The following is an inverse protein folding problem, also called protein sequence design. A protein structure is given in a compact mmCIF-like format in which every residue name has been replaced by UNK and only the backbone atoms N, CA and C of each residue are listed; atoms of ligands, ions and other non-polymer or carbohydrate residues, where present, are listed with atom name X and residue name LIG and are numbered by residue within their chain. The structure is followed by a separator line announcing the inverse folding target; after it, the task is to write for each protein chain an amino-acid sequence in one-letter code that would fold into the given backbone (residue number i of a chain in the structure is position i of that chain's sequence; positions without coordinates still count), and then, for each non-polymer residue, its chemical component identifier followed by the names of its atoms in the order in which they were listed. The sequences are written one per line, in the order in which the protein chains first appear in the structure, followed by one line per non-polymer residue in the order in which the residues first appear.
data_IF_045777877604
#
_entry.id   IF_045777877604
#
_cell.length_a   1.000
_cell.length_b   1.000
_cell.length_c   1.000
_cell.angle_alpha   90.00
_cell.angle_beta   90.00
_cell.angle_gamma   90.00
#
_symmetry.space_group_name_H-M   'P 1'
#
loop_
_entity.id
_entity.type
_entity.pdbx_description
1 polymer ?
#
# COMPACT_ATOMS: atom_id res chain seq x y z
N UNK A 1 -16.84 22.95 -12.51
CA UNK A 1 -17.03 23.83 -11.66
C UNK A 1 -16.06 24.92 -10.89
N UNK A 2 -14.89 25.01 -11.58
CA UNK A 2 -13.77 25.92 -11.62
C UNK A 2 -13.13 26.99 -12.53
N UNK A 3 -13.66 27.99 -12.61
CA UNK A 3 -13.58 28.18 -13.76
C UNK A 3 -12.94 30.00 -12.68
N UNK A 4 -12.54 30.27 -11.67
CA UNK A 4 -12.31 31.33 -11.26
C UNK A 4 -10.75 30.50 -10.52
N UNK A 5 -9.18 31.23 -11.25
CA UNK A 5 -8.46 31.43 -10.72
C UNK A 5 -8.37 31.65 -9.40
N UNK A 6 -7.98 30.31 -8.41
CA UNK A 6 -7.56 31.01 -7.01
C UNK A 6 -7.05 31.65 -6.36
N UNK A 7 -6.06 32.73 -7.56
CA UNK A 7 -5.15 33.70 -7.41
C UNK A 7 -6.09 34.85 -8.43
N UNK A 8 -6.03 36.19 -7.80
CA UNK A 8 -6.30 37.36 -8.30
C UNK A 8 -5.04 37.75 -9.58
N UNK A 9 -4.04 37.20 -9.10
CA UNK A 9 -2.96 38.12 -10.35
C UNK A 9 -2.34 36.38 -10.83
N UNK A 10 -1.88 36.58 -12.06
CA UNK A 10 -1.39 36.03 -12.73
C UNK A 10 -0.05 35.46 -12.08
N UNK A 11 0.42 35.67 -11.35
CA UNK A 11 1.68 35.75 -10.78
C UNK A 11 1.61 35.52 -8.86
N UNK A 12 2.45 35.01 -8.47
CA UNK A 12 3.08 33.80 -7.14
C UNK A 12 2.46 35.81 -6.27
N UNK A 13 1.74 35.84 -5.42
CA UNK A 13 1.50 36.77 -4.60
C UNK A 13 3.10 37.15 -4.11
N UNK A 14 3.49 38.97 -3.96
CA UNK A 14 4.18 39.70 -2.99
C UNK A 14 4.49 39.20 -1.79
N UNK A 15 6.15 38.40 -2.02
CA UNK A 15 6.38 37.79 -0.32
C UNK A 15 6.09 36.17 -0.69
N UNK A 16 5.44 35.45 -1.79
CA UNK A 16 6.03 34.22 -2.21
C UNK A 16 7.02 33.92 -2.85
N UNK A 17 7.63 33.39 -2.11
CA UNK A 17 9.28 33.05 -2.77
C UNK A 17 9.31 31.49 -3.46
N UNK A 18 9.59 31.85 -4.89
CA UNK A 18 9.49 30.56 -6.20
C UNK A 18 10.02 29.60 -4.82
N UNK A 19 9.71 28.19 -5.77
CA UNK A 19 9.67 26.68 -5.09
C UNK A 19 11.05 26.56 -4.68
N UNK A 20 12.09 27.58 -4.85
CA UNK A 20 13.65 27.69 -4.34
C UNK A 20 13.62 28.13 -3.07
N UNK A 21 12.96 29.32 -2.92
CA UNK A 21 13.06 29.97 -1.78
C UNK A 21 12.48 29.05 -0.29
N UNK A 22 11.49 28.53 -0.12
CA UNK A 22 10.69 27.70 0.09
C UNK A 22 11.38 27.08 0.81
N UNK A 23 11.94 25.80 0.27
CA UNK A 23 13.33 25.15 0.26
C UNK A 23 14.03 25.40 1.18
N UNK A 24 14.51 26.74 0.75
CA UNK A 24 15.67 27.05 2.03
C UNK A 24 15.18 27.13 3.08
N UNK A 25 14.14 28.26 3.37
CA UNK A 25 13.36 28.41 4.52
C UNK A 25 12.87 27.00 5.80
N UNK A 26 12.49 25.84 4.85
CA UNK A 26 12.27 24.45 5.33
C UNK A 26 13.63 24.12 6.18
N UNK A 27 14.63 24.13 5.14
CA UNK A 27 15.95 23.32 5.74
C UNK A 27 16.30 24.04 6.69
N UNK A 28 16.20 25.54 6.90
CA UNK A 28 16.49 25.91 8.45
C UNK A 28 15.56 26.10 9.58
N UNK A 29 14.32 25.15 9.38
CA UNK A 29 13.75 24.77 10.61
C UNK A 29 13.97 23.66 11.56
N UNK A 30 15.21 23.24 10.74
CA UNK A 30 15.30 21.98 11.32
C UNK A 30 15.19 21.36 12.75
N UNK A 31 14.90 20.24 12.97
CA UNK A 31 14.72 19.39 14.50
C UNK A 31 13.32 18.79 14.86
N UNK A 32 12.56 19.94 15.32
CA UNK A 32 11.26 19.97 15.91
C UNK A 32 9.96 19.96 14.55
N UNK A 33 10.49 20.49 13.37
CA UNK A 33 9.80 20.98 12.10
C UNK A 33 10.40 20.02 11.05
N UNK A 34 11.31 19.01 11.37
CA UNK A 34 11.32 17.75 10.11
C UNK A 34 10.15 17.44 9.97
N UNK A 35 9.01 16.61 10.92
CA UNK A 35 8.05 15.97 9.87
C UNK A 35 7.39 17.17 9.64
N UNK A 36 6.91 18.24 9.68
CA UNK A 36 6.18 19.40 8.57
C UNK A 36 6.95 19.54 7.02
N UNK A 37 8.27 19.87 7.32
CA UNK A 37 9.07 19.77 6.04
C UNK A 37 8.79 18.23 5.37
N UNK A 38 8.73 17.34 5.71
CA UNK A 38 8.82 15.97 5.37
C UNK A 38 7.10 15.59 4.60
N UNK A 39 6.10 16.37 5.57
CA UNK A 39 4.81 16.60 5.39
C UNK A 39 4.34 17.22 3.93
N UNK A 40 5.29 18.57 3.85
CA UNK A 40 4.86 19.60 3.10
C UNK A 40 5.29 19.13 1.86
N UNK A 41 6.55 18.94 1.84
CA UNK A 41 7.33 18.51 0.53
C UNK A 41 6.88 16.92 0.02
N UNK A 42 6.07 16.39 0.72
CA UNK A 42 5.75 15.19 0.10
C UNK A 42 4.15 15.46 -0.74
N UNK A 43 3.37 16.69 0.53
CA UNK A 43 2.09 17.18 -0.77
C UNK A 43 2.22 18.29 -1.97
N UNK A 44 3.32 18.65 -1.89
CA UNK A 44 3.79 19.51 -3.09
C UNK A 44 4.24 18.62 -4.46
N UNK A 45 5.20 17.80 -3.63
CA UNK A 45 5.14 16.40 -4.91
C UNK A 45 4.25 15.60 -5.59
N UNK A 46 3.22 16.03 -4.91
CA UNK A 46 2.10 15.07 -4.92
C UNK A 46 1.83 13.46 -4.67
N UNK A 47 2.39 13.17 -3.90
CA UNK A 47 3.02 11.85 -2.62
C UNK A 47 2.88 12.46 -1.41
N UNK A 48 1.76 12.87 -1.26
CA UNK A 48 1.30 12.98 0.31
C UNK A 48 1.87 11.49 1.49
N UNK A 49 1.87 12.23 2.81
CA UNK A 49 2.09 11.20 3.79
C UNK A 49 1.31 9.89 3.74
N UNK A 50 1.01 8.80 4.75
CA UNK A 50 0.36 7.81 5.06
C UNK A 50 -0.81 8.41 5.32
N UNK A 51 -2.26 7.81 4.79
CA UNK A 51 -3.28 8.55 5.37
C UNK A 51 -3.55 7.84 6.72
N UNK A 52 -3.38 7.20 7.55
CA UNK A 52 -3.37 6.57 8.32
C UNK A 52 -2.25 7.05 9.25
N UNK A 53 -1.40 7.25 9.31
CA UNK A 53 -0.18 7.97 9.80
C UNK A 53 -0.74 9.19 9.57
N UNK A 54 -1.04 9.84 8.94
CA UNK A 54 -2.16 11.64 8.97
C UNK A 54 -3.02 11.40 9.88
N UNK A 55 -3.60 10.73 10.15
CA UNK A 55 -5.30 10.31 10.98
C UNK A 55 -4.57 10.28 12.33
N UNK A 56 -3.60 9.26 12.71
CA UNK A 56 -2.89 9.19 13.73
C UNK A 56 -2.30 10.03 14.58
N UNK A 57 -2.17 11.11 13.91
CA UNK A 57 -0.70 12.89 14.33
C UNK A 57 -2.61 13.40 14.44
N UNK A 58 -3.17 13.65 13.76
CA UNK A 58 -4.17 14.40 14.12
C UNK A 58 -4.99 13.95 15.12
N UNK A 59 -5.32 12.50 15.83
CA UNK A 59 -6.44 12.12 16.85
C UNK A 59 -6.03 11.44 18.31
N UNK A 60 -4.05 11.37 17.63
CA UNK A 60 -3.62 10.95 18.72
C UNK A 60 -2.65 11.92 19.56
N UNK A 61 -2.15 13.09 18.48
CA UNK A 61 -1.29 14.33 19.41
C UNK A 61 -2.71 15.10 20.19
N UNK A 62 -2.38 15.05 21.44
CA UNK A 62 -3.64 15.76 22.22
C UNK A 62 -3.97 17.60 22.24
N UNK A 63 -4.50 18.00 22.53
CA UNK A 63 -5.05 19.60 22.04
C UNK A 63 -3.90 20.57 23.08
N UNK A 64 -3.73 19.72 24.24
CA UNK A 64 -2.59 20.60 24.90
C UNK A 64 -1.41 20.45 24.25
N UNK A 65 -0.70 19.39 23.65
CA UNK A 65 0.51 19.78 22.86
C UNK A 65 0.61 20.13 22.03
N UNK A 66 -0.60 20.67 21.40
CA UNK A 66 -0.75 21.41 20.25
C UNK A 66 -0.28 23.13 20.75
N UNK A 67 -0.24 23.78 22.34
CA UNK A 67 -0.40 25.00 22.89
C UNK A 67 0.81 25.20 23.92
N UNK A 68 1.73 26.12 23.73
CA UNK A 68 2.74 26.41 24.43
C UNK A 68 3.90 26.94 24.03
N UNK A 69 5.20 27.74 24.54
CA UNK A 69 6.33 27.67 23.78
C UNK A 69 7.22 26.29 23.81
N UNK A 70 6.64 25.37 24.44
CA UNK A 70 7.74 24.31 24.03
C UNK A 70 6.83 22.79 22.70
N UNK A 71 5.50 23.41 22.34
CA UNK A 71 4.87 22.75 21.48
C UNK A 71 5.46 21.99 20.33
N UNK A 72 6.12 22.51 19.71
CA UNK A 72 6.62 22.11 18.65
C UNK A 72 7.56 21.25 19.09
N UNK A 73 8.65 21.09 20.10
CA UNK A 73 9.18 19.72 20.59
C UNK A 73 7.98 18.93 21.34
N UNK A 74 7.00 18.72 22.04
CA UNK A 74 6.12 18.01 22.40
C UNK A 74 5.66 17.26 21.05
N UNK A 75 4.94 17.89 20.32
CA UNK A 75 4.51 17.35 18.70
C UNK A 75 5.25 17.07 18.19
N UNK A 76 6.21 16.85 17.90
CA UNK A 76 7.52 16.29 17.01
C UNK A 76 7.87 15.33 17.82
N UNK A 77 8.05 14.79 19.51
CA UNK A 77 7.96 13.96 19.83
C UNK A 77 7.32 12.88 19.79
N UNK A 78 5.74 13.36 20.03
CA UNK A 78 4.63 12.60 19.93
C UNK A 78 4.05 11.68 18.78
N UNK A 79 4.86 12.86 17.75
CA UNK A 79 4.67 12.45 16.22
C UNK A 79 5.49 10.90 15.95
N UNK A 80 6.69 11.47 16.75
CA UNK A 80 7.87 10.30 16.59
C UNK A 80 7.49 8.91 17.05
N UNK A 81 7.16 9.28 18.14
CA UNK A 81 6.07 8.18 19.11
C UNK A 81 5.33 6.90 17.96
N UNK A 82 4.58 8.04 17.60
CA UNK A 82 3.46 7.20 16.70
C UNK A 82 4.07 6.59 15.62
N UNK A 83 4.93 7.44 15.04
CA UNK A 83 5.58 6.55 13.86
C UNK A 83 6.69 5.32 14.01
N UNK A 84 6.71 5.02 15.63
CA UNK A 84 7.33 4.04 16.22
C UNK A 84 6.27 2.89 16.65
N UNK A 85 5.36 3.41 17.19
CA UNK A 85 4.16 2.41 17.38
C UNK A 85 3.90 1.82 15.95
N UNK A 86 3.41 2.57 15.33
CA UNK A 86 3.12 2.03 13.75
C UNK A 86 4.16 0.97 13.13
N UNK A 87 5.51 1.18 13.32
CA UNK A 87 6.46 0.33 13.43
C UNK A 87 6.59 -0.84 14.17
N UNK A 88 6.05 -0.98 15.49
CA UNK A 88 6.15 -2.15 16.22
C UNK A 88 5.05 -3.12 15.66
N UNK A 89 3.28 -1.73 14.85
CA UNK A 89 2.54 -2.85 14.68
C UNK A 89 3.11 -3.96 13.50
N UNK A 90 4.01 -3.07 13.14
CA UNK A 90 4.78 -3.93 11.44
C UNK A 90 4.55 -5.85 11.73
N UNK A 91 4.11 -6.71 10.62
CA UNK A 91 4.35 -7.87 11.20
C UNK A 91 5.74 -8.58 10.89
N UNK A 92 6.36 -9.11 11.87
CA UNK A 92 7.08 -10.03 11.58
C UNK A 92 7.73 -10.37 10.85
N UNK A 93 6.58 -10.68 9.66
CA UNK A 93 6.87 -11.57 7.93
C UNK A 93 7.04 -10.74 7.28
N UNK A 94 6.99 -9.43 7.52
CA UNK A 94 8.05 -8.53 6.73
C UNK A 94 8.82 -7.85 7.01
N UNK A 95 10.27 -8.17 6.77
CA UNK A 95 11.16 -7.64 7.50
C UNK A 95 11.44 -5.74 6.99
N UNK A 96 12.00 -4.82 8.25
CA UNK A 96 12.20 -3.42 7.68
C UNK A 96 13.30 -3.92 6.87
N UNK A 97 12.81 -2.51 5.94
CA UNK A 97 13.86 -2.02 4.58
C UNK A 97 15.40 -1.46 5.45
N UNK A 98 17.04 -2.09 5.54
CA UNK A 98 17.85 -0.99 6.19
C UNK A 98 17.99 -0.61 4.62
N UNK A 99 18.33 0.89 5.28
CA UNK A 99 18.35 1.87 4.11
C UNK A 99 19.82 1.97 3.31
N UNK A 100 20.71 1.45 4.22
CA UNK A 100 22.56 1.04 3.08
C UNK A 100 22.09 -0.19 2.12
N UNK A 101 21.53 -1.39 3.03
CA UNK A 101 21.44 -2.87 2.38
C UNK A 101 20.44 -2.55 1.06
N UNK A 102 19.39 -1.89 1.58
CA UNK A 102 18.52 -1.72 -0.37
C UNK A 102 19.06 -0.15 -0.83
N UNK A 103 20.25 0.51 -0.58
CA UNK A 103 20.10 1.18 -1.65
C UNK A 103 21.55 0.44 -2.30
N UNK A 104 22.47 -0.67 -1.45
CA UNK A 104 23.24 -1.75 -1.98
C UNK A 104 22.78 -2.42 -3.29
N UNK A 105 21.43 -2.83 -2.85
CA UNK A 105 20.65 -3.81 -3.85
C UNK A 105 19.85 -3.20 -4.78
N UNK A 106 19.37 -1.77 -4.50
CA UNK A 106 18.87 -1.07 -5.73
C UNK A 106 20.21 -0.84 -6.91
N UNK A 107 21.23 -1.05 -6.48
CA UNK A 107 22.58 -0.77 -7.46
C UNK A 107 22.53 -2.27 -8.33
N UNK A 108 22.43 -3.08 -7.67
CA UNK A 108 22.59 -4.32 -8.14
C UNK A 108 21.42 -4.80 -9.14
N UNK A 109 20.19 -4.26 -8.92
CA UNK A 109 19.12 -4.33 -9.68
C UNK A 109 18.63 -3.87 -10.59
N UNK A 110 19.94 -2.23 -10.83
CA UNK A 110 20.26 -1.39 -11.68
C UNK A 110 21.57 -2.11 -13.01
N UNK A 111 22.01 -2.87 -11.86
CA UNK A 111 23.19 -3.67 -12.96
C UNK A 111 22.87 -4.63 -14.00
N UNK A 112 21.33 -5.35 -13.58
CA UNK A 112 20.71 -6.49 -14.20
C UNK A 112 19.49 -6.08 -14.47
N UNK A 113 19.18 -5.18 -15.46
CA UNK A 113 17.85 -3.96 -15.71
C UNK A 113 17.10 -5.13 -16.41
N UNK A 114 17.14 -5.97 -17.61
CA UNK A 114 16.84 -6.96 -18.01
C UNK A 114 15.33 -7.46 -17.05
N UNK A 115 16.39 -8.71 -16.08
CA UNK A 115 16.21 -9.41 -15.20
C UNK A 115 14.91 -8.11 -14.04
N UNK A 116 15.10 -7.42 -13.61
CA UNK A 116 14.64 -6.73 -12.92
C UNK A 116 12.87 -5.91 -13.69
N UNK A 117 12.83 -5.69 -15.04
CA UNK A 117 12.17 -5.41 -15.93
C UNK A 117 10.99 -6.82 -15.88
N UNK A 118 12.04 -7.83 -16.41
CA UNK A 118 11.22 -8.99 -16.70
C UNK A 118 10.07 -9.24 -15.16
N UNK A 119 10.77 -9.46 -14.07
CA UNK A 119 10.69 -9.82 -12.50
C UNK A 119 9.40 -8.76 -12.10
N UNK A 120 9.56 -7.12 -12.69
CA UNK A 120 8.24 -6.78 -12.20
C UNK A 120 7.19 -6.66 -13.14
N UNK A 121 7.31 -6.83 -14.45
CA UNK A 121 6.02 -6.88 -15.23
C UNK A 121 5.32 -7.91 -15.41
N UNK A 122 6.21 -9.37 -14.71
CA UNK A 122 5.52 -10.03 -14.45
C UNK A 122 4.63 -10.85 -13.57
N UNK A 123 5.25 -9.74 -12.27
CA UNK A 123 4.52 -9.94 -11.34
C UNK A 123 3.74 -9.26 -11.42
N UNK A 124 3.65 -7.69 -11.97
CA UNK A 124 2.34 -7.08 -12.16
C UNK A 124 0.86 -7.58 -12.58
N UNK A 125 1.46 -8.32 -14.07
CA UNK A 125 0.89 -9.13 -14.66
C UNK A 125 0.09 -10.15 -14.31
N UNK A 126 0.84 -11.00 -13.44
CA UNK A 126 0.04 -11.77 -12.88
C UNK A 126 -0.86 -11.67 -11.83
N UNK A 127 -0.86 -10.55 -10.86
CA UNK A 127 -1.51 -9.80 -9.97
C UNK A 127 -2.76 -9.62 -10.53
N UNK A 128 -2.62 -8.62 -11.52
CA UNK A 128 -3.92 -8.15 -12.61
C UNK A 128 -4.60 -9.62 -12.61
N UNK A 129 -3.66 -10.61 -13.62
CA UNK A 129 -4.51 -11.68 -14.03
C UNK A 129 -5.14 -12.18 -12.91
N UNK A 130 -4.56 -12.61 -12.17
CA UNK A 130 -5.36 -13.29 -10.60
C UNK A 130 -6.63 -12.79 -9.85
N UNK A 131 -6.70 -11.23 -9.65
CA UNK A 131 -7.89 -10.43 -9.42
C UNK A 131 -8.72 -10.52 -10.34
N UNK A 132 -8.76 -9.96 -11.71
CA UNK A 132 -9.41 -10.51 -12.89
C UNK A 132 -10.01 -11.46 -12.54
N UNK A 133 -9.08 -12.57 -12.86
CA UNK A 133 -9.98 -14.59 -12.46
C UNK A 133 -10.78 -14.52 -11.45
N UNK A 134 -10.48 -13.58 -10.46
CA UNK A 134 -11.55 -13.62 -8.89
C UNK A 134 -12.87 -12.79 -9.11
N UNK A 135 -12.76 -11.94 -9.56
CA UNK A 135 -13.63 -11.04 -9.73
C UNK A 135 -14.58 -11.45 -10.92
N UNK A 136 -13.82 -12.18 -12.03
CA UNK A 136 -15.02 -12.87 -13.09
C UNK A 136 -15.60 -14.58 -12.39
N UNK A 137 -15.11 -14.68 -11.58
CA UNK A 137 -15.12 -16.25 -10.61
C UNK A 137 -16.18 -16.87 -9.32
N UNK A 138 -15.79 -15.32 -8.89
CA UNK A 138 -16.37 -14.52 -7.84
C UNK A 138 -17.85 -14.25 -7.90
N UNK A 139 -18.92 -13.89 -7.28
CA UNK A 139 -19.92 -13.46 -7.21
C UNK A 139 -19.88 -12.42 -6.55
N UNK A 140 -18.97 -11.42 -6.88
CA UNK A 140 -18.28 -10.49 -5.77
C UNK A 140 -18.08 -9.40 -7.04
N UNK A 141 -18.36 -8.12 -6.27
CA UNK A 141 -17.49 -6.69 -7.48
C UNK A 141 -16.39 -6.48 -7.13
N UNK A 142 -15.46 -7.16 -5.33
CA UNK A 142 -14.30 -6.36 -5.55
C UNK A 142 -13.61 -7.97 -4.86
N UNK A 143 -12.28 -7.78 -4.57
CA UNK A 143 -11.93 -8.22 -3.38
C UNK A 143 -12.03 -8.38 -1.98
N UNK A 144 -12.16 -9.35 -0.85
CA UNK A 144 -12.30 -8.77 -0.08
C UNK A 144 -11.35 -8.21 0.89
N UNK A 145 -12.10 -7.23 1.55
CA UNK A 145 -11.51 -6.14 2.35
C UNK A 145 -10.13 -7.08 2.79
N UNK A 146 -9.88 -7.90 2.64
CA UNK A 146 -8.29 -8.45 3.72
C UNK A 146 -7.35 -8.34 2.75
N UNK A 147 -7.80 -8.54 1.56
CA UNK A 147 -6.58 -8.21 0.16
C UNK A 147 -6.90 -7.34 -0.69
N UNK A 148 -7.82 -6.04 -0.14
CA UNK A 148 -7.71 -4.91 -0.99
C UNK A 148 -6.36 -4.33 -1.47
N UNK A 149 -5.13 -4.80 -0.57
CA UNK A 149 -4.21 -4.07 -0.74
C UNK A 149 -3.59 -4.94 -1.79
N UNK A 150 -3.79 -5.96 -2.57
CA UNK A 150 -3.59 -6.46 -3.59
C UNK A 150 -3.56 -5.54 -4.52
N UNK A 151 -4.70 -4.74 -5.01
CA UNK A 151 -4.65 -3.89 -6.04
C UNK A 151 -3.77 -2.50 -6.64
N UNK A 152 -3.06 -2.59 -5.04
CA UNK A 152 -2.15 -1.51 -5.62
C UNK A 152 -0.62 -2.25 -5.83
N UNK A 153 -0.55 -3.59 -5.77
CA UNK A 153 0.87 -3.65 -5.94
C UNK A 153 1.17 -3.91 -7.36
N UNK A 154 0.50 -3.63 -8.58
CA UNK A 154 0.71 -4.04 -9.86
C UNK A 154 1.38 -2.57 -10.51
N UNK A 155 0.76 -1.58 -10.03
CA UNK A 155 1.41 -0.28 -10.36
C UNK A 155 2.43 0.05 -9.66
N UNK A 156 2.81 -0.37 -8.28
CA UNK A 156 4.40 -0.57 -7.73
C UNK A 156 5.31 -0.82 -8.31
N UNK A 157 4.75 -2.38 -8.94
CA UNK A 157 6.06 -3.17 -9.73
C UNK A 157 6.08 -2.46 -11.22
N UNK A 158 4.95 -1.78 -12.22
CA UNK A 158 5.14 -0.91 -13.00
C UNK A 158 5.94 0.35 -12.69
N UNK A 159 6.20 0.56 -11.63
CA UNK A 159 6.71 1.94 -11.12
C UNK A 159 7.91 1.17 -11.35
N UNK A 160 8.28 0.42 -10.51
CA UNK A 160 10.00 0.08 -10.55
C UNK A 160 9.65 -0.35 -12.32
N UNK A 161 9.59 -0.77 -12.88
CA UNK A 161 9.96 -0.91 -14.48
C UNK A 161 10.38 0.20 -14.88
N UNK A 162 9.16 1.13 -14.56
CA UNK A 162 9.33 2.24 -15.37
C UNK A 162 10.14 2.89 -15.15
N UNK A 163 10.30 2.81 -14.15
CA UNK A 163 11.77 3.48 -13.51
C UNK A 163 13.48 3.10 -14.16
N UNK A 164 13.79 2.19 -14.15
CA UNK A 164 14.56 1.28 -14.79
C UNK A 164 14.86 1.71 -16.14
N UNK A 165 13.83 1.51 -17.20
CA UNK A 165 13.72 2.36 -18.49
C UNK A 165 14.15 3.84 -18.60
N UNK A 166 13.68 4.47 -17.48
CA UNK A 166 14.25 5.62 -17.94
C UNK A 166 15.39 6.53 -18.19
N UNK A 167 15.88 7.44 -19.12
CA UNK A 167 16.98 7.72 -19.40
C UNK A 167 17.52 8.46 -18.52
N UNK A 168 17.42 8.66 -17.27
CA UNK A 168 18.01 9.06 -15.76
C UNK A 168 18.98 8.81 -15.66
N UNK A 169 19.91 9.89 -15.29
CA UNK A 169 20.85 9.76 -14.72
C UNK A 169 21.02 8.31 -13.26
N UNK A 170 22.36 7.42 -13.05
CA UNK A 170 22.43 6.63 -12.12
C UNK A 170 21.55 6.42 -10.89
N UNK A 171 21.81 7.96 -10.14
CA UNK A 171 21.73 8.18 -8.90
C UNK A 171 20.05 8.68 -8.90
N UNK A 172 20.15 9.43 -9.72
CA UNK A 172 18.15 9.61 -9.72
C UNK A 172 17.63 8.50 -9.76
N UNK A 173 17.63 7.24 -10.65
CA UNK A 173 17.21 5.85 -10.75
C UNK A 173 17.45 5.66 -9.10
N UNK A 174 18.55 5.36 -8.59
CA UNK A 174 18.86 4.78 -7.52
C UNK A 174 17.84 5.23 -6.63
N UNK A 175 17.86 6.67 -5.78
CA UNK A 175 17.02 7.62 -5.33
C UNK A 175 15.32 7.19 -6.01
N UNK A 176 14.90 7.09 -6.91
CA UNK A 176 13.88 6.53 -7.41
C UNK A 176 13.52 5.30 -6.76
N UNK A 177 14.14 4.56 -7.57
CA UNK A 177 13.56 2.67 -7.54
C UNK A 177 13.61 2.62 -5.47
N UNK A 178 14.64 3.05 -4.82
CA UNK A 178 14.61 2.87 -3.47
C UNK A 178 13.05 3.18 -2.97
N UNK A 179 12.64 4.53 -3.25
CA UNK A 179 11.14 4.82 -2.84
C UNK A 179 10.18 4.13 -3.36
N UNK A 180 10.30 3.61 -4.52
CA UNK A 180 9.03 2.40 -4.99
C UNK A 180 9.33 1.30 -4.55
N UNK A 181 10.59 0.77 -3.92
CA UNK A 181 10.24 -0.25 -2.95
C UNK A 181 10.32 -0.51 -1.64
N UNK A 182 10.52 0.59 -1.45
CA UNK A 182 10.06 1.40 0.05
C UNK A 182 8.41 1.33 0.17
N UNK A 183 7.56 1.81 -0.88
CA UNK A 183 6.44 1.89 -1.02
C UNK A 183 6.08 0.47 -0.90
N UNK A 184 6.10 -0.72 -1.98
CA UNK A 184 5.87 -1.57 -2.38
C UNK A 184 5.81 -2.36 -1.08
N UNK A 185 7.38 -2.10 -0.33
CA UNK A 185 7.38 -3.13 0.93
C UNK A 185 6.13 -2.84 2.29
N UNK A 186 6.18 -1.31 2.16
CA UNK A 186 4.71 -0.86 3.07
C UNK A 186 3.36 -1.19 2.50
N UNK A 187 3.31 -1.89 1.22
CA UNK A 187 1.76 -1.82 0.57
C UNK A 187 1.46 -3.73 1.31
N UNK A 188 2.97 -4.16 1.20
CA UNK A 188 2.97 -5.71 1.39
C UNK A 188 2.94 -6.00 2.93
N UNK A 189 3.01 -5.27 3.86
CA UNK A 189 3.29 -4.99 5.27
C UNK A 189 2.00 -4.59 5.67
N UNK A 190 1.29 -3.55 5.46
CA UNK A 190 -0.33 -3.54 5.58
C UNK A 190 -0.99 -4.92 4.99
N UNK A 191 -0.89 -5.15 4.13
CA UNK A 191 -1.58 -6.47 3.81
C UNK A 191 -1.13 -7.49 4.33
N UNK A 192 -0.15 -8.29 4.93
CA UNK A 192 0.00 -9.02 6.02
C UNK A 192 -0.10 -8.56 7.28
N UNK A 193 -0.46 -7.28 7.55
CA UNK A 193 -0.96 -6.87 8.82
C UNK A 193 -2.56 -7.45 9.25
N UNK A 194 -3.53 -6.81 7.88
CA UNK A 194 -4.73 -6.70 7.40
C UNK A 194 -4.77 -8.30 7.57
N UNK A 195 -4.06 -9.04 6.84
CA UNK A 195 -4.52 -10.65 7.09
C UNK A 195 -4.36 -11.03 8.17
N UNK A 196 -3.24 -10.74 9.10
CA UNK A 196 -3.08 -11.12 10.61
C UNK A 196 -4.34 -11.03 11.19
N UNK A 197 -5.00 -9.46 11.28
CA UNK A 197 -5.87 -9.48 11.69
C UNK A 197 -7.52 -9.70 11.53
N UNK A 198 -7.54 -10.41 10.32
CA UNK A 198 -8.53 -10.88 9.80
C UNK A 198 -9.03 -12.60 10.28
N UNK A 199 -7.10 -12.95 10.55
CA UNK A 199 -7.49 -14.40 10.68
C UNK A 199 -7.72 -14.76 12.40
N UNK A 200 -7.38 -13.31 13.05
CA UNK A 200 -8.07 -13.20 14.62
C UNK A 200 -9.82 -13.72 14.83
N UNK A 201 -9.86 -13.22 13.42
CA UNK A 201 -11.97 -12.93 13.15
C UNK A 201 -11.96 -14.44 12.38
N UNK A 202 -13.30 -15.11 12.87
CA UNK A 202 -13.21 -16.54 12.74
C UNK A 202 -13.65 -15.82 10.86
N UNK A 203 -13.10 -16.96 9.97
CA UNK A 203 -13.56 -16.90 8.41
C UNK A 203 -14.78 -17.78 8.29
N UNK A 204 -15.40 -18.67 9.31
CA UNK A 204 -16.79 -19.59 8.87
C UNK A 204 -17.76 -18.70 9.07
N UNK A 205 -18.82 -18.99 7.95
CA UNK A 205 -19.60 -18.32 7.13
C UNK A 205 -19.50 -16.89 6.42
N UNK A 206 -18.26 -16.77 6.20
CA UNK A 206 -18.26 -15.31 5.55
C UNK A 206 -18.58 -15.51 4.15
N UNK A 207 -18.12 -16.14 3.86
CA UNK A 207 -17.83 -16.45 2.14
C UNK A 207 -18.69 -17.69 1.60
N UNK A 208 -19.01 -17.21 0.62
CA UNK A 208 -20.64 -17.82 -0.37
C UNK A 208 -19.29 -18.64 -0.82
N UNK A 209 -19.67 -19.84 -1.21
CA UNK A 209 -18.97 -21.53 -1.87
C UNK A 209 -18.12 -20.97 -3.37
N UNK A 210 -19.05 -20.55 -4.06
CA UNK A 210 -18.20 -19.74 -4.91
C UNK A 210 -16.84 -19.07 -5.11
N UNK A 211 -17.08 -18.08 -3.88
CA UNK A 211 -16.04 -16.51 -3.84
C UNK A 211 -14.99 -17.73 -3.50
N UNK A 212 -14.90 -18.87 -2.19
CA UNK A 212 -14.11 -19.59 -1.67
C UNK A 212 -13.41 -20.53 -3.13
N UNK A 213 -13.51 -20.90 -3.87
CA UNK A 213 -13.38 -21.48 -4.89
C UNK A 213 -12.27 -20.69 -5.78
N UNK A 214 -13.16 -19.46 -6.39
CA UNK A 214 -12.08 -18.64 -7.20
C UNK A 214 -11.39 -18.12 -5.89
N UNK A 215 -11.48 -17.52 -4.84
CA UNK A 215 -10.24 -17.24 -4.27
C UNK A 215 -8.81 -18.56 -4.11
N UNK A 216 -8.97 -19.89 -3.63
CA UNK A 216 -8.20 -20.68 -3.60
C UNK A 216 -7.79 -21.13 -5.32
N UNK A 217 -8.37 -20.69 -6.50
CA UNK A 217 -8.00 -21.26 -7.86
C UNK A 217 -6.85 -19.91 -8.55
N UNK A 218 -7.08 -18.16 -7.71
CA UNK A 218 -6.86 -16.85 -8.15
C UNK A 218 -5.52 -16.65 -7.51
N UNK A 219 -6.26 -15.51 -6.31
CA UNK A 219 -5.31 -14.73 -5.61
C UNK A 219 -4.74 -15.76 -4.47
N UNK A 220 -5.00 -16.58 -4.08
CA UNK A 220 -4.96 -17.82 -2.88
C UNK A 220 -3.95 -18.87 -3.48
N UNK A 221 -3.65 -18.89 -5.22
CA UNK A 221 -2.93 -20.18 -5.42
C UNK A 221 -2.12 -20.32 -4.81
N UNK A 222 -1.55 -21.64 -5.00
CA UNK A 222 0.22 -21.79 -4.72
C UNK A 222 0.89 -20.97 -5.77
N UNK A 223 0.54 -21.16 -6.93
CA UNK A 223 1.41 -20.39 -7.90
C UNK A 223 1.59 -18.87 -7.72
N UNK A 224 0.62 -18.27 -7.84
CA UNK A 224 0.25 -16.79 -7.20
C UNK A 224 1.08 -16.44 -5.77
N UNK A 225 0.71 -17.02 -4.77
CA UNK A 225 1.52 -16.86 -3.50
C UNK A 225 3.28 -17.28 -4.15
N UNK A 226 3.87 -17.83 -4.43
CA UNK A 226 4.81 -18.34 -5.02
C UNK A 226 5.40 -17.36 -5.95
N UNK A 227 4.72 -16.57 -7.10
CA UNK A 227 5.05 -15.61 -7.57
C UNK A 227 5.28 -14.08 -6.97
N UNK A 228 4.17 -13.89 -5.98
CA UNK A 228 4.73 -12.65 -5.33
C UNK A 228 5.60 -13.08 -4.22
N UNK A 229 5.67 -14.00 -3.48
CA UNK A 229 7.25 -14.41 -3.16
C UNK A 229 8.37 -13.86 -3.52
N UNK A 230 8.62 -14.43 -4.54
CA UNK A 230 9.66 -14.31 -5.68
C UNK A 230 9.91 -12.97 -6.02
N UNK A 231 9.02 -12.23 -6.25
CA UNK A 231 8.99 -10.83 -6.77
C UNK A 231 9.18 -10.04 -5.44
N UNK A 232 8.45 -10.13 -4.34
CA UNK A 232 9.06 -9.69 -3.23
C UNK A 232 10.78 -9.76 -3.15
N UNK A 233 11.08 -11.37 -2.90
CA UNK A 233 12.00 -11.39 -2.86
C UNK A 233 13.60 -10.76 -3.25
N UNK A 234 13.15 -10.79 -4.77
CA UNK A 234 13.42 -10.13 -5.69
C UNK A 234 14.11 -8.36 -5.62
N UNK A 235 13.01 -7.82 -5.19
CA UNK A 235 13.21 -6.65 -5.07
C UNK A 235 13.82 -6.00 -3.39
N UNK A 236 13.11 -6.71 -2.49
CA UNK A 236 13.77 -6.13 -1.26
C UNK A 236 15.17 -6.67 -1.05
N UNK A 237 15.86 -8.14 -1.64
CA UNK A 237 16.83 -8.00 -1.40
C UNK A 237 17.30 -8.95 -0.18
N UNK A 238 15.96 -9.43 0.07
CA UNK A 238 15.94 -10.89 1.34
C UNK A 238 15.86 -12.21 0.22
N UNK A 239 16.02 -12.76 1.54
CA UNK A 239 15.77 -14.18 1.07
C UNK A 239 14.45 -14.77 1.28
N UNK A 240 14.40 -15.67 0.62
CA UNK A 240 12.67 -16.33 0.96
C UNK A 240 12.42 -17.10 1.98
N UNK A 241 13.55 -17.37 2.51
CA UNK A 241 13.36 -17.55 3.63
C UNK A 241 12.75 -16.39 4.90
N UNK A 242 13.13 -15.08 4.76
CA UNK A 242 13.02 -13.67 5.23
C UNK A 242 12.05 -13.64 5.19
N UNK A 243 11.12 -13.66 4.23
CA UNK A 243 10.02 -12.91 3.42
C UNK A 243 8.93 -14.18 3.68
N UNK A 244 8.93 -14.55 4.63
CA UNK A 244 7.42 -15.64 4.72
C UNK A 244 6.31 -15.48 4.10
N UNK A 245 5.97 -14.15 4.08
CA UNK A 245 4.57 -13.99 3.46
C UNK A 245 3.44 -14.87 4.59
N UNK A 246 3.72 -15.01 5.90
CA UNK A 246 2.86 -15.89 6.52
C UNK A 246 1.66 -16.04 6.84
N UNK A 247 1.52 -14.53 7.28
CA UNK A 247 0.07 -14.02 7.61
C UNK A 247 -1.05 -14.42 5.75
N UNK A 248 -0.09 -14.25 5.12
CA UNK A 248 -0.86 -14.44 3.64
C UNK A 248 -1.53 -16.14 3.49
N UNK A 249 0.23 -16.71 3.83
CA UNK A 249 -0.23 -18.06 3.37
C UNK A 249 -1.24 -19.02 4.41
N UNK A 250 -0.85 -18.53 5.86
CA UNK A 250 -2.21 -18.59 6.83
C UNK A 250 -3.37 -18.62 6.63
N UNK A 251 -3.65 -17.64 6.38
CA UNK A 251 -4.72 -16.64 5.63
C UNK A 251 -5.28 -17.69 4.59
N UNK A 252 -4.92 -18.11 3.62
CA UNK A 252 -5.16 -18.29 2.24
C UNK A 252 -5.35 -19.91 2.70
N UNK A 253 -5.06 -20.42 3.53
CA UNK A 253 -5.41 -21.72 4.09
C UNK A 253 -6.26 -22.09 4.74
N UNK A 254 -6.77 -20.89 5.63
CA UNK A 254 -7.43 -20.98 6.60
C UNK A 254 -8.99 -20.50 5.64
N UNK A 255 -8.81 -19.76 4.75
CA UNK A 255 -9.99 -19.82 3.85
C UNK A 255 -10.34 -20.78 3.04
N UNK A 256 -9.59 -21.51 2.43
CA UNK A 256 -9.79 -22.68 1.69
C UNK A 256 -10.37 -23.95 2.72
N UNK A 257 -10.54 -23.94 4.04
CA UNK A 257 -10.72 -24.98 4.93
C UNK A 257 -11.97 -23.84 5.65
N UNK A 258 -12.29 -22.67 5.82
CA UNK A 258 -13.39 -22.82 6.20
C UNK A 258 -15.06 -22.66 5.68
N UNK A 259 -15.57 -23.36 6.92
CA UNK A 259 -17.43 -23.30 6.40
C UNK A 259 -17.78 -22.23 5.70
N UNK A 260 -18.52 -22.61 4.47
CA UNK A 260 -19.25 -21.69 3.56
C UNK A 260 -20.58 -20.65 4.20
N UNK A 261 -20.65 -19.91 3.98
CA UNK A 261 -21.79 -19.15 3.87
C UNK A 261 -23.10 -20.13 3.43
N UNK A 262 -24.27 -20.71 4.35
CA UNK A 262 -25.36 -21.09 4.32
C UNK A 262 -25.92 -20.26 2.20
N UNK A 263 -26.25 -21.34 1.73
CA UNK A 263 -26.54 -20.66 0.61
C UNK A 263 -28.30 -20.27 0.97
N UNK A 264 -28.53 -19.16 0.74
CA UNK A 264 -30.19 -18.80 0.70
C UNK A 264 -30.34 -20.04 -0.39
N UNK A 265 -31.24 -20.29 0.01
CA UNK A 265 -32.72 -21.41 -1.14
C UNK A 265 -33.58 -19.96 -1.19
N UNK A 266 -33.43 -19.45 -2.34
CA UNK A 266 -34.35 -17.92 -2.53
C UNK A 266 -35.82 -19.26 -3.55
N UNK A 267 -36.47 -19.28 -2.12
CA UNK A 267 -37.73 -20.18 -3.01
C UNK A 267 -38.37 -18.60 -3.72
N UNK A 268 -37.78 -19.24 -4.85
CA UNK A 268 -38.82 -18.91 -6.15
C UNK A 268 -39.92 -18.90 -6.10
N UNK A 269 -41.05 -17.83 -5.07
CA UNK A 269 -42.44 -17.71 -5.46
C UNK A 269 -42.40 -17.11 -6.79
N UNK A 270 -43.16 -17.89 -7.52
CA UNK A 270 -43.50 -17.01 -8.72
C UNK A 270 -44.84 -15.85 -8.25
N UNK A 271 -44.80 -14.56 -8.59
CA UNK A 271 -45.83 -13.70 -8.32
C UNK A 271 -46.48 -13.81 -9.47
N UNK A 272 -47.31 -14.84 -10.26
CA UNK A 272 -48.04 -14.60 -11.20
C UNK A 272 -48.84 -13.13 -10.81
N UNK A 273 -49.08 -12.47 -11.94
CA UNK A 273 -49.73 -11.34 -11.70
C UNK A 273 -51.43 -12.27 -11.58
N UNK A 274 -52.19 -11.58 -10.60
CA UNK A 274 -53.95 -11.95 -10.56
C UNK A 274 -54.26 -11.84 -11.89
N UNK A 275 -55.09 -12.87 -12.30
CA UNK A 275 -55.44 -12.42 -13.60
C UNK A 275 -57.05 -11.58 -13.96
N UNK A 276 -57.10 -10.87 -12.50
CA UNK A 276 -58.29 -9.79 -12.51
C UNK A 276 -57.63 -8.31 -13.10
N UNK A 277 -56.74 -8.22 -13.68
CA UNK A 277 -56.26 -6.95 -13.77
C UNK A 277 -56.25 -6.30 -15.40
N UNK A 278 -57.20 -7.23 -16.26
CA UNK A 278 -57.37 -7.07 -17.60
C UNK A 278 -58.92 -7.55 -17.60
#
# INVERSE_FOLDING_TARGET
MFSTPLWRSSGLPDGMGGPGVVKAELEKLGGAFDFWTRWYRAAFEGKPLELEFQRRIATEVEDKDWTGEDAPQKVAKRIGEIEDEMRDERPASVPDLDAQRLATHVRKLLENPKMTLITAEGAADQTERAIRAYLREAPANDLPEELQHLHALPEHFRSVARIVRTDQTKQMKIDALTRAIEALNADVAKLESDLRIARSKTLNGRFKIKAMEALGTTVCSLPFIAGLAFASSHFFGFELSDLTLENYREWSSDSQNAEPAPEAKIEYRPTLPDARDV
#
